data_IF_791651305284
#
_entry.id   IF_791651305284
#
_cell.length_a   1.000
_cell.length_b   1.000
_cell.length_c   1.000
_cell.angle_alpha   90.00
_cell.angle_beta   90.00
_cell.angle_gamma   90.00
#
_symmetry.space_group_name_H-M   'P 1'
#
loop_
_entity.id
_entity.type
_entity.pdbx_description
1 polymer ?
#
# COMPACT_ATOMS: atom_id res chain seq x y z
N UNK A 1 0.94 -18.20 2.37
CA UNK A 1 -0.73 -17.85 3.10
C UNK A 1 -2.07 -17.34 2.47
N UNK A 2 -3.15 -17.72 2.56
CA UNK A 2 -3.90 -16.97 2.20
C UNK A 2 -4.38 -15.90 3.54
N UNK A 3 -4.31 -14.56 3.16
CA UNK A 3 -4.41 -13.40 3.70
C UNK A 3 -5.98 -14.06 4.62
N UNK A 4 -5.93 -12.95 6.00
CA UNK A 4 -7.53 -12.69 6.59
C UNK A 4 -8.27 -12.00 5.69
N UNK A 5 -9.70 -12.59 5.36
CA UNK A 5 -11.02 -12.19 4.42
C UNK A 5 -10.66 -10.39 4.40
N UNK A 6 -10.55 -9.74 5.30
CA UNK A 6 -10.36 -8.24 5.34
C UNK A 6 -9.42 -7.51 4.92
N UNK A 7 -8.06 -8.82 4.72
CA UNK A 7 -7.02 -8.35 3.80
C UNK A 7 -6.63 -8.34 2.57
N UNK A 8 -8.15 -9.67 2.41
CA UNK A 8 -7.30 -10.22 1.26
C UNK A 8 -8.19 -9.18 -0.48
N UNK A 9 -9.01 -8.12 -0.25
CA UNK A 9 -9.06 -7.07 -1.06
C UNK A 9 -7.49 -6.29 -1.48
N UNK A 10 -6.99 -5.81 -0.68
CA UNK A 10 -5.98 -4.99 -0.24
C UNK A 10 -4.88 -5.67 -1.02
N UNK A 11 -4.94 -6.97 -0.82
CA UNK A 11 -3.64 -8.03 -1.20
C UNK A 11 -4.39 -8.31 -3.13
N UNK A 12 -5.07 -8.32 -3.00
CA UNK A 12 -5.65 -8.29 -4.63
C UNK A 12 -4.82 -7.10 -5.67
N UNK A 13 -5.41 -5.74 -4.78
CA UNK A 13 -4.94 -4.48 -5.34
C UNK A 13 -3.49 -4.50 -5.79
N UNK A 14 -2.68 -5.01 -4.63
CA UNK A 14 -1.11 -5.58 -4.84
C UNK A 14 -0.66 -5.99 -5.97
N UNK A 15 -1.21 -7.01 -6.38
CA UNK A 15 -1.05 -7.43 -8.06
C UNK A 15 -0.53 -6.59 -9.32
N UNK A 16 -1.65 -5.67 -9.37
CA UNK A 16 -1.67 -4.84 -10.41
C UNK A 16 -0.89 -3.13 -9.81
N UNK A 17 -0.48 -3.04 -8.43
CA UNK A 17 0.71 -1.99 -8.27
C UNK A 17 2.25 -2.61 -8.56
N UNK A 18 2.09 -3.85 -8.46
CA UNK A 18 3.45 -4.39 -8.41
C UNK A 18 3.97 -4.62 -10.16
N UNK A 19 2.61 -4.86 -10.76
CA UNK A 19 3.24 -4.55 -12.47
C UNK A 19 3.75 -3.47 -12.93
N UNK A 20 3.27 -2.00 -12.05
CA UNK A 20 3.11 -1.07 -12.25
C UNK A 20 4.44 -0.70 -11.90
N UNK A 21 4.88 -0.93 -10.79
CA UNK A 21 6.15 -1.08 -9.92
C UNK A 21 7.64 -1.64 -10.74
N UNK A 22 7.17 -2.44 -11.53
CA UNK A 22 8.21 -3.31 -12.51
C UNK A 22 8.50 -2.63 -14.08
N UNK A 23 7.21 -2.03 -14.35
CA UNK A 23 6.95 -1.46 -15.67
C UNK A 23 7.79 0.29 -14.87
N UNK A 24 7.69 0.73 -14.30
CA UNK A 24 8.52 2.04 -13.52
C UNK A 24 10.01 1.55 -13.11
N UNK A 25 10.50 0.88 -12.93
CA UNK A 25 11.71 0.34 -12.47
C UNK A 25 12.05 -0.46 -14.35
N UNK A 26 11.94 -0.72 -15.16
CA UNK A 26 12.32 -0.57 -16.19
C UNK A 26 12.23 0.86 -17.21
N UNK A 27 11.64 1.93 -16.36
CA UNK A 27 11.68 3.25 -17.05
C UNK A 27 11.11 3.37 -18.21
N UNK A 28 9.42 2.32 -17.82
CA UNK A 28 8.69 2.04 -18.77
C UNK A 28 7.71 2.61 -18.22
N UNK A 29 6.93 3.94 -18.95
CA UNK A 29 6.29 4.68 -18.42
C UNK A 29 5.30 5.49 -19.62
N UNK A 30 4.19 5.37 -19.34
CA UNK A 30 3.10 5.87 -20.26
C UNK A 30 2.20 7.49 -19.71
N UNK A 31 2.85 8.58 -19.86
CA UNK A 31 2.15 9.79 -19.39
C UNK A 31 0.31 9.65 -19.44
N UNK A 32 -0.11 9.63 -20.61
CA UNK A 32 -1.53 9.46 -20.38
C UNK A 32 -2.21 8.50 -19.69
N UNK A 33 -1.74 7.24 -18.98
CA UNK A 33 -1.81 6.34 -17.64
C UNK A 33 -1.76 6.69 -16.68
N UNK A 34 -0.70 7.92 -16.06
CA UNK A 34 -0.24 8.33 -14.86
C UNK A 34 -1.51 8.68 -14.48
N UNK A 35 -2.60 9.26 -14.40
CA UNK A 35 -3.45 10.40 -13.94
C UNK A 35 -4.32 9.00 -13.60
N UNK A 36 -4.54 8.27 -14.30
CA UNK A 36 -5.52 6.67 -14.02
C UNK A 36 -5.22 6.68 -12.81
N UNK A 37 -3.44 5.67 -12.93
CA UNK A 37 -2.79 5.48 -11.79
C UNK A 37 -2.35 6.07 -10.49
N UNK A 38 -2.54 7.09 -10.57
CA UNK A 38 -2.19 8.08 -9.20
C UNK A 38 -3.93 8.29 -8.74
N UNK A 39 -4.56 7.71 -9.36
CA UNK A 39 -6.58 7.83 -8.69
C UNK A 39 -6.29 6.55 -7.94
N UNK A 40 -5.86 5.57 -8.36
CA UNK A 40 -5.93 4.09 -8.40
C UNK A 40 -5.15 3.93 -7.36
N UNK A 41 -3.94 4.44 -6.78
CA UNK A 41 -2.88 4.84 -6.08
C UNK A 41 -3.62 5.17 -4.88
N UNK A 42 -4.30 6.54 -4.69
CA UNK A 42 -4.73 7.19 -4.00
C UNK A 42 -6.12 6.84 -3.25
N UNK A 43 -6.92 5.98 -4.03
CA UNK A 43 -7.47 5.03 -3.69
C UNK A 43 -7.73 3.90 -2.81
N UNK A 44 -6.32 3.38 -3.24
CA UNK A 44 -5.97 1.94 -2.29
C UNK A 44 -5.46 2.21 -1.33
N UNK A 45 -4.76 3.10 -1.39
CA UNK A 45 -4.08 4.04 0.24
C UNK A 45 -4.96 4.50 1.01
N UNK A 46 -5.92 5.06 0.36
CA UNK A 46 -7.27 5.29 1.35
C UNK A 46 -8.38 4.21 2.11
N UNK A 47 -7.90 2.89 1.16
CA UNK A 47 -8.58 1.95 2.38
C UNK A 47 -7.88 1.06 2.45
N UNK A 48 -6.67 1.57 2.69
CA UNK A 48 -5.81 0.80 3.61
C UNK A 48 -5.76 1.58 5.15
N UNK A 49 -5.75 2.85 5.26
CA UNK A 49 -5.70 3.79 6.13
C UNK A 49 -6.97 3.86 7.04
N UNK A 50 -8.42 4.21 6.47
CA UNK A 50 -9.68 3.61 6.80
C UNK A 50 -9.93 1.78 7.71
N UNK A 51 -9.37 1.40 6.90
CA UNK A 51 -9.31 0.13 7.34
C UNK A 51 -8.73 -0.07 8.60
N UNK A 52 -7.32 0.08 8.54
CA UNK A 52 -6.48 -0.05 9.91
C UNK A 52 -6.71 0.79 11.13
N UNK A 53 -6.86 1.85 10.40
CA UNK A 53 -7.32 2.69 11.96
C UNK A 53 -8.63 2.26 12.30
N UNK A 54 -9.66 1.56 11.63
CA UNK A 54 -10.63 0.60 12.12
C UNK A 54 -10.18 -0.16 13.21
N UNK A 55 -9.14 -1.34 12.75
CA UNK A 55 -8.15 -2.30 13.49
C UNK A 55 -7.68 -1.65 14.50
N UNK A 56 -6.62 -0.73 14.72
CA UNK A 56 -6.21 -0.48 16.12
C UNK A 56 -7.19 0.50 16.68
N UNK A 57 -8.53 0.64 16.27
CA UNK A 57 -8.79 1.67 17.19
C UNK A 57 -9.29 0.72 19.07
N UNK A 58 -8.67 2.18 19.88
CA UNK A 58 -8.40 1.39 21.53
C UNK A 58 -7.44 0.54 21.35
N UNK A 59 -6.27 0.16 20.67
CA UNK A 59 -4.78 -0.03 21.14
C UNK A 59 -4.12 1.47 21.97
N UNK A 60 -3.24 1.30 22.44
CA UNK A 60 -2.33 2.71 23.30
C UNK A 60 -1.55 2.84 21.85
N UNK A 61 -1.46 4.18 21.62
CA UNK A 61 -0.42 4.89 21.14
C UNK A 61 0.97 3.77 21.29
N UNK A 62 1.31 3.85 22.26
CA UNK A 62 2.70 2.44 22.15
C UNK A 62 2.89 1.72 22.05
N UNK A 63 1.68 0.91 21.61
CA UNK A 63 1.20 -0.57 20.74
C UNK A 63 2.54 -0.42 19.61
N UNK A 64 3.15 -1.95 19.49
CA UNK A 64 4.19 -1.67 18.33
C UNK A 64 3.96 -1.76 16.99
N UNK A 65 2.59 -2.32 16.88
CA UNK A 65 1.84 -1.92 15.34
C UNK A 65 1.80 -0.53 14.67
N UNK A 66 2.12 0.61 16.37
CA UNK A 66 1.89 2.01 15.53
C UNK A 66 2.76 2.40 14.86
N UNK A 67 3.66 1.88 14.82
CA UNK A 67 5.06 2.53 14.22
C UNK A 67 4.95 1.74 12.59
N UNK A 68 4.74 0.92 12.39
CA UNK A 68 4.47 0.01 11.35
C UNK A 68 3.51 0.77 10.43
N UNK A 69 2.47 1.29 11.11
CA UNK A 69 1.85 2.21 10.71
C UNK A 69 1.39 3.66 10.29
N UNK A 70 2.58 3.98 11.26
CA UNK A 70 3.57 5.41 10.72
C UNK A 70 4.40 5.49 9.50
N UNK A 71 5.16 4.02 9.48
CA UNK A 71 5.35 4.18 8.27
C UNK A 71 4.69 3.95 7.01
N UNK A 72 3.53 3.14 6.95
CA UNK A 72 2.99 3.19 5.79
C UNK A 72 2.45 4.47 5.87
N UNK A 73 1.55 4.99 6.44
CA UNK A 73 1.53 6.45 5.97
C UNK A 73 2.69 7.40 5.45
N UNK A 74 3.97 7.02 6.37
CA UNK A 74 4.64 7.72 5.55
C UNK A 74 5.09 7.73 3.94
N UNK A 75 5.18 6.64 3.94
CA UNK A 75 5.49 6.07 2.64
C UNK A 75 4.40 6.44 1.85
N UNK A 76 3.13 6.32 1.89
CA UNK A 76 2.13 6.54 1.14
C UNK A 76 2.33 8.29 0.54
N UNK A 77 2.74 9.30 1.71
CA UNK A 77 2.77 10.64 1.35
C UNK A 77 3.70 10.56 0.66
N UNK A 78 4.82 10.18 0.76
CA UNK A 78 6.39 10.07 -0.05
C UNK A 78 5.80 9.34 -1.58
N UNK A 79 4.90 8.88 -1.54
CA UNK A 79 5.10 8.24 -3.16
C UNK A 79 4.05 9.00 -3.50
N UNK A 80 2.88 9.79 -3.05
CA UNK A 80 1.95 10.40 -3.77
C UNK A 80 2.48 11.61 -3.86
N UNK A 81 3.42 12.38 -3.30
CA UNK A 81 4.73 14.07 -3.24
C UNK A 81 5.43 13.53 -4.60
N UNK A 82 6.08 12.55 -4.67
CA UNK A 82 6.81 11.47 -6.37
C UNK A 82 6.10 12.48 -7.44
N UNK A 83 4.99 11.13 -7.35
CA UNK A 83 4.02 10.99 -8.40
C UNK A 83 3.46 12.27 -8.68
N UNK A 84 3.13 13.43 -7.87
CA UNK A 84 2.87 14.57 -7.93
C UNK A 84 3.80 15.69 -8.56
N UNK A 85 5.10 15.67 -8.22
CA UNK A 85 6.18 16.04 -8.97
C UNK A 85 6.58 15.78 -10.46
N UNK A 86 6.76 14.49 -10.47
CA UNK A 86 6.94 13.55 -12.07
C UNK A 86 5.60 14.52 -12.88
N UNK A 87 4.33 14.76 -12.75
CA UNK A 87 3.50 14.97 -13.12
C UNK A 87 3.46 16.91 -13.35
N UNK A 88 3.58 17.56 -12.13
CA UNK A 88 3.94 18.83 -12.59
C UNK A 88 5.43 19.46 -13.39
N UNK A 89 6.17 18.87 -13.44
CA UNK A 89 7.26 18.92 -13.90
C UNK A 89 7.65 18.88 -15.68
N UNK A 90 6.72 18.08 -16.08
CA UNK A 90 6.45 17.38 -17.27
C UNK A 90 7.65 16.60 -17.66
N UNK A 91 8.82 16.42 -16.32
CA UNK A 91 9.65 15.30 -16.39
C UNK A 91 9.38 14.04 -16.30
N UNK A 92 8.56 13.71 -16.95
CA UNK A 92 8.13 11.52 -17.34
C UNK A 92 9.88 11.53 -18.03
N UNK A 93 10.12 12.46 -18.91
CA UNK A 93 11.90 12.23 -18.56
C UNK A 93 13.16 12.15 -17.89
N UNK A 94 12.82 12.09 -16.48
CA UNK A 94 13.63 11.89 -15.05
C UNK A 94 13.53 10.50 -14.88
N UNK A 95 14.08 9.50 -15.55
CA UNK A 95 14.32 8.31 -16.16
C UNK A 95 15.17 7.64 -14.13
N UNK A 96 15.23 7.98 -13.81
CA UNK A 96 16.15 8.22 -12.76
C UNK A 96 15.11 8.22 -11.18
N UNK A 97 14.00 9.08 -11.34
CA UNK A 97 13.06 9.55 -10.07
C UNK A 97 12.33 8.75 -10.69
N UNK A 98 11.52 8.19 -12.17
CA UNK A 98 10.75 7.29 -12.70
C UNK A 98 11.27 5.74 -11.72
N UNK A 99 12.31 5.45 -11.57
CA UNK A 99 12.70 4.22 -11.93
C UNK A 99 13.08 4.10 -9.74
N UNK A 100 13.13 5.11 -8.97
CA UNK A 100 13.23 5.26 -7.80
C UNK A 100 11.70 5.18 -7.24
N UNK A 101 10.34 5.78 -7.87
CA UNK A 101 9.04 5.36 -7.51
C UNK A 101 9.13 4.17 -7.72
N UNK A 102 9.17 3.28 -8.65
CA UNK A 102 8.74 1.93 -9.41
C UNK A 102 9.50 0.93 -7.68
N UNK A 103 10.71 1.22 -7.78
CA UNK A 103 11.46 0.78 -6.46
C UNK A 103 10.46 1.24 -5.17
N UNK A 104 10.49 2.12 -5.12
CA UNK A 104 9.99 2.48 -3.52
C UNK A 104 8.20 1.73 -3.34
N UNK A 105 7.43 1.51 -4.53
CA UNK A 105 6.10 1.29 -4.47
C UNK A 105 6.42 -0.56 -4.42
N UNK A 106 7.52 -1.07 -5.18
CA UNK A 106 8.05 -2.50 -4.82
C UNK A 106 7.98 -2.58 -3.06
N UNK A 107 8.86 -1.69 -2.42
CA UNK A 107 9.82 -2.03 -1.57
C UNK A 107 8.46 -1.58 -0.25
N UNK A 108 7.80 -0.88 -0.62
CA UNK A 108 6.06 -0.44 0.11
C UNK A 108 5.14 -1.35 0.67
N UNK A 109 4.80 -2.47 -0.35
CA UNK A 109 4.01 -3.46 -1.02
C UNK A 109 5.06 -4.74 -0.39
N UNK A 110 5.96 -4.52 -0.52
CA UNK A 110 6.72 -5.76 0.37
C UNK A 110 6.64 -6.35 1.83
N UNK A 111 7.07 -4.85 2.39
CA UNK A 111 6.60 -4.50 3.52
C UNK A 111 5.64 -4.65 3.91
N UNK A 112 4.51 -3.99 3.64
CA UNK A 112 2.72 -4.45 4.02
C UNK A 112 2.54 -5.84 3.88
N UNK A 113 2.68 -6.22 2.72
CA UNK A 113 2.49 -8.03 2.43
C UNK A 113 3.36 -8.64 3.92
N UNK A 114 4.89 -8.45 3.97
CA UNK A 114 5.66 -9.03 4.58
C UNK A 114 5.84 -9.28 6.42
N UNK A 115 5.43 -7.54 6.77
CA UNK A 115 5.29 -7.74 7.79
C UNK A 115 3.67 -6.59 8.26
N UNK A 116 3.59 -5.93 7.95
CA UNK A 116 2.63 -5.25 8.29
C UNK A 116 1.19 -6.12 8.58
N UNK A 117 0.88 -6.56 7.45
CA UNK A 117 -0.46 -7.29 7.20
C UNK A 117 -0.12 -8.88 8.14
N UNK A 118 0.50 -9.70 8.63
CA UNK A 118 1.15 -10.51 9.23
C UNK A 118 0.62 -9.97 10.73
N UNK A 119 1.11 -8.47 11.25
CA UNK A 119 1.54 -8.41 12.44
C UNK A 119 0.21 -7.93 13.20
N UNK A 120 -0.99 -6.98 11.96
CA UNK A 120 -2.49 -6.63 11.67
C UNK A 120 -3.37 -8.18 12.39
N UNK A 121 -2.98 -9.32 11.44
CA UNK A 121 -3.38 -10.66 11.28
C UNK A 121 -3.63 -11.09 13.24
N UNK A 122 -2.13 -10.96 13.75
CA UNK A 122 -1.39 -11.55 14.90
C UNK A 122 -2.17 -10.74 16.26
N UNK A 123 -2.29 -9.04 15.96
CA UNK A 123 -3.15 -8.62 16.92
C UNK A 123 -4.21 -7.90 16.87
N UNK A 124 -4.87 -7.58 15.74
CA UNK A 124 -6.31 -7.23 15.61
C UNK A 124 -7.00 -7.98 14.81
N UNK A 125 -6.52 -8.90 14.40
CA UNK A 125 -7.52 -10.11 13.92
C UNK A 125 -7.18 -11.66 13.89
N UNK A 126 -6.85 -11.66 15.08
CA UNK A 126 -6.80 -13.08 15.77
C UNK A 126 -8.45 -13.61 16.17
N UNK A 127 -8.85 -14.74 15.13
CA UNK A 127 -10.21 -14.98 15.00
C UNK A 127 -11.15 -14.75 14.91
N UNK A 128 -11.15 -14.74 13.71
CA UNK A 128 -12.67 -14.31 12.60
C UNK A 128 -12.90 -15.63 12.54
N UNK A 129 -12.66 -17.04 13.96
CA UNK A 129 -13.51 -18.52 13.48
C UNK A 129 -14.44 -18.28 14.37
N UNK A 130 -15.38 -17.24 14.53
CA UNK A 130 -17.02 -17.19 14.15
C UNK A 130 -18.24 -17.13 13.70
N UNK A 131 -17.57 -18.20 12.29
CA UNK A 131 -18.21 -18.55 11.13
C UNK A 131 -17.92 -20.13 10.68
N UNK A 132 -17.99 -20.56 12.13
CA UNK A 132 -18.26 -22.38 12.26
C UNK A 132 -19.20 -22.67 13.35
N UNK A 133 -19.98 -21.90 13.92
CA UNK A 133 -21.20 -22.25 14.89
C UNK A 133 -22.57 -21.29 14.12
N UNK A 134 -22.65 -21.08 13.49
CA UNK A 134 -23.99 -20.76 12.97
C UNK A 134 -24.97 -21.02 11.66
N UNK A 135 -24.49 -22.89 11.05
CA UNK A 135 -25.45 -23.29 10.42
C UNK A 135 -25.72 -24.50 11.32
#
# INVERSE_FOLDING_TARGET
MRRHAQLQPLSRSHHQTLRLARQLKQGKWDPDDFRAKKLELSHHFSEEEDLFSSLVYGLADTHPIMAQLSRMIFEHIVIMAMISRLERSNSMKDREQIIALGTLLSEHITFEERELFPSLEQCCLINSTTDVLMR
#
